data_IF_817213805687
#
_entry.id   IF_817213805687
#
_cell.length_a   1.000
_cell.length_b   1.000
_cell.length_c   1.000
_cell.angle_alpha   90.00
_cell.angle_beta   90.00
_cell.angle_gamma   90.00
#
_symmetry.space_group_name_H-M   'P 1'
#
loop_
_entity.id
_entity.type
_entity.pdbx_description
1 polymer ?
#
# COMPACT_ATOMS: atom_id res chain seq x y z
N UNK A 1 15.34 -5.83 -10.84
CA UNK A 1 14.15 -4.43 -10.76
C UNK A 1 14.55 -3.84 -8.80
N UNK A 2 14.39 -2.75 -8.71
CA UNK A 2 14.23 -2.02 -7.74
C UNK A 2 13.76 -1.39 -6.74
N UNK A 3 13.81 -0.96 -5.52
CA UNK A 3 12.30 -1.01 -5.36
C UNK A 3 12.68 0.34 -4.33
N UNK A 4 12.12 1.00 -4.18
CA UNK A 4 12.43 2.47 -3.21
C UNK A 4 11.59 2.35 -2.02
N UNK A 5 12.31 2.31 -1.21
CA UNK A 5 11.89 1.87 0.14
C UNK A 5 11.20 2.50 1.46
N UNK A 6 11.13 4.56 0.74
CA UNK A 6 10.45 5.59 1.40
C UNK A 6 9.14 5.65 0.30
N UNK A 7 8.73 5.26 -1.22
CA UNK A 7 7.51 5.73 -1.28
C UNK A 7 6.69 4.33 -2.13
N UNK A 8 7.73 2.81 -2.25
CA UNK A 8 7.53 1.77 -2.96
C UNK A 8 7.44 1.80 -4.22
N UNK A 9 8.04 2.86 -4.96
CA UNK A 9 8.50 2.99 -6.38
C UNK A 9 9.24 1.69 -7.06
N UNK A 10 8.87 1.65 -8.04
CA UNK A 10 9.79 0.04 -8.48
C UNK A 10 10.02 0.48 -10.16
N UNK A 11 11.82 0.25 -10.12
CA UNK A 11 12.28 1.07 -11.17
C UNK A 11 12.50 -0.47 -12.04
N UNK A 12 12.10 -0.68 -13.10
CA UNK A 12 12.42 -1.78 -14.28
C UNK A 12 13.18 -1.45 -15.11
N UNK A 13 14.95 -1.42 -14.95
CA UNK A 13 15.58 -1.59 -15.98
C UNK A 13 15.38 -1.91 -17.82
N UNK A 14 13.96 -3.11 -18.03
CA UNK A 14 13.80 -3.23 -18.64
C UNK A 14 12.50 -2.01 -20.04
N UNK A 15 11.97 -1.46 -18.98
CA UNK A 15 11.22 -0.18 -19.14
C UNK A 15 11.86 1.11 -19.05
N UNK A 16 13.02 1.24 -18.36
CA UNK A 16 13.50 3.00 -17.91
C UNK A 16 12.76 3.51 -17.69
N UNK A 17 13.28 4.59 -17.97
CA UNK A 17 12.08 6.04 -16.91
C UNK A 17 12.50 7.36 -18.00
N UNK A 18 11.73 7.06 -19.25
CA UNK A 18 11.59 8.02 -19.98
C UNK A 18 11.12 9.20 -19.91
N UNK A 19 10.34 9.72 -18.36
CA UNK A 19 9.78 10.93 -18.03
C UNK A 19 11.33 11.35 -17.94
N UNK A 20 12.23 10.22 -17.30
CA UNK A 20 13.67 11.30 -16.70
C UNK A 20 14.89 11.13 -17.31
N UNK A 21 14.06 11.12 -19.19
CA UNK A 21 15.65 10.86 -20.16
C UNK A 21 16.19 9.57 -19.89
N UNK A 22 15.86 8.38 -19.05
CA UNK A 22 16.43 7.12 -19.07
C UNK A 22 15.87 6.18 -19.90
N UNK A 23 16.59 5.69 -21.17
CA UNK A 23 15.94 4.74 -22.25
C UNK A 23 15.75 3.88 -21.22
N UNK A 24 14.71 3.19 -21.90
CA UNK A 24 14.54 1.49 -21.88
C UNK A 24 15.66 0.47 -21.66
N UNK A 25 15.77 -0.39 -21.00
CA UNK A 25 17.18 -1.64 -20.74
C UNK A 25 18.43 -0.73 -20.26
N UNK A 26 18.39 0.52 -19.60
CA UNK A 26 19.05 1.43 -18.63
C UNK A 26 19.49 0.11 -17.04
N UNK A 27 20.64 -0.10 -17.07
CA UNK A 27 20.72 -1.16 -15.66
C UNK A 27 20.52 0.58 -14.73
N UNK A 28 19.69 -0.35 -13.38
CA UNK A 28 20.09 0.61 -12.07
C UNK A 28 21.51 1.24 -11.73
N UNK A 29 22.42 0.48 -11.51
CA UNK A 29 23.68 0.57 -12.01
C UNK A 29 24.63 1.72 -12.62
N UNK A 30 23.78 1.72 -13.73
CA UNK A 30 24.18 2.46 -15.05
C UNK A 30 23.34 4.00 -14.56
N UNK A 31 22.35 4.33 -13.67
CA UNK A 31 21.62 5.64 -13.92
C UNK A 31 22.80 6.23 -13.41
N UNK A 32 22.59 7.91 -13.42
CA UNK A 32 23.20 9.04 -13.17
C UNK A 32 23.08 9.07 -11.49
N UNK A 33 24.10 9.62 -11.39
CA UNK A 33 24.13 10.00 -9.65
C UNK A 33 22.98 10.97 -9.13
N UNK A 34 22.96 11.68 -10.10
CA UNK A 34 21.67 12.69 -9.73
C UNK A 34 19.86 12.18 -9.54
N UNK A 35 20.07 10.85 -10.37
CA UNK A 35 18.98 10.77 -10.77
C UNK A 35 18.15 9.89 -8.92
N UNK A 36 17.23 10.70 -9.04
CA UNK A 36 16.52 10.70 -8.08
C UNK A 36 14.95 9.62 -8.18
N UNK A 37 14.35 9.11 -7.15
CA UNK A 37 13.14 8.52 -7.38
C UNK A 37 12.18 9.32 -7.58
N UNK A 38 11.45 9.22 -9.02
CA UNK A 38 10.36 9.98 -9.71
C UNK A 38 9.12 10.50 -8.75
N UNK A 39 8.99 9.71 -7.44
CA UNK A 39 7.55 9.56 -7.15
C UNK A 39 8.12 10.48 -5.84
N UNK A 40 9.25 10.21 -4.79
CA UNK A 40 9.54 10.91 -3.72
C UNK A 40 11.15 11.88 -3.60
N UNK A 41 11.50 11.88 -4.84
CA UNK A 41 12.73 12.37 -5.02
C UNK A 41 13.87 11.94 -4.27
N UNK A 42 13.69 10.52 -3.50
CA UNK A 42 14.70 10.30 -2.75
C UNK A 42 15.76 9.58 -3.38
N UNK A 43 16.81 9.27 -2.67
CA UNK A 43 18.21 9.16 -3.87
C UNK A 43 18.48 7.99 -4.20
N UNK A 44 19.34 7.08 -4.88
CA UNK A 44 19.68 5.92 -5.29
C UNK A 44 20.16 4.76 -4.17
N UNK A 45 20.43 5.51 -2.70
CA UNK A 45 20.74 4.78 -1.95
C UNK A 45 19.09 4.14 -1.19
N UNK A 46 17.91 5.21 -1.33
CA UNK A 46 16.67 4.64 -0.85
C UNK A 46 16.54 3.40 -1.15
N UNK A 47 16.80 2.77 -2.40
CA UNK A 47 16.65 1.65 -3.22
C UNK A 47 17.03 0.07 -2.83
N UNK A 48 15.94 -0.69 -3.13
CA UNK A 48 16.97 -1.97 -2.18
C UNK A 48 16.52 -3.03 -3.70
N UNK A 49 17.16 -3.38 -3.96
CA UNK A 49 17.11 -5.37 -5.38
C UNK A 49 16.24 -6.00 -4.60
N UNK A 50 15.16 -5.66 -5.89
CA UNK A 50 13.99 -6.74 -5.57
C UNK A 50 13.95 -7.95 -6.68
N UNK A 51 14.76 -8.76 -6.30
CA UNK A 51 14.86 -10.12 -7.35
C UNK A 51 13.09 -10.93 -7.55
N UNK A 52 12.29 -10.19 -8.36
CA UNK A 52 11.75 -10.76 -9.15
C UNK A 52 11.04 -9.78 -9.89
N UNK A 53 10.99 -10.28 -11.53
CA UNK A 53 9.96 -9.15 -12.33
C UNK A 53 9.33 -10.10 -12.52
N UNK A 54 8.43 -9.65 -12.37
CA UNK A 54 6.47 -10.13 -12.98
C UNK A 54 6.27 -11.16 -12.18
N UNK A 55 5.50 -10.79 -10.91
CA UNK A 55 4.52 -11.05 -10.78
C UNK A 55 3.42 -9.63 -10.42
N UNK A 56 2.43 -9.07 -11.05
CA UNK A 56 1.52 -8.33 -10.82
C UNK A 56 1.09 -8.26 -9.51
N UNK A 57 1.54 -7.47 -8.79
CA UNK A 57 1.23 -7.46 -7.18
C UNK A 57 -0.39 -7.50 -7.75
N UNK A 58 -1.29 -8.35 -7.30
CA UNK A 58 -2.35 -7.82 -6.99
C UNK A 58 -2.39 -6.60 -5.69
N UNK A 59 -2.70 -5.65 -5.78
CA UNK A 59 -2.60 -4.72 -4.92
C UNK A 59 -3.30 -5.62 -3.67
N UNK A 60 -2.67 -5.90 -2.65
CA UNK A 60 -2.42 -7.25 -1.50
C UNK A 60 -4.36 -6.80 -1.05
N UNK A 61 -5.13 -7.66 -1.08
CA UNK A 61 -6.90 -7.42 -0.58
C UNK A 61 -6.06 -7.15 0.74
N UNK A 62 -6.65 -5.42 1.32
CA UNK A 62 -6.25 -4.89 2.49
C UNK A 62 -6.34 -6.03 3.37
N UNK A 63 -5.80 -7.00 3.99
CA UNK A 63 -6.13 -7.92 4.95
C UNK A 63 -6.76 -7.73 6.19
N UNK A 64 -7.77 -7.85 5.73
CA UNK A 64 -8.93 -7.12 6.13
C UNK A 64 -8.96 -7.14 7.85
N UNK A 65 -9.13 -6.67 9.18
CA UNK A 65 -8.68 -6.67 10.06
C UNK A 65 -10.21 -6.65 10.05
N UNK A 66 -10.58 -7.79 10.19
CA UNK A 66 -12.61 -7.52 10.29
C UNK A 66 -12.56 -7.78 11.98
N UNK A 67 -13.28 -6.75 12.73
CA UNK A 67 -13.08 -6.92 14.04
C UNK A 67 -14.71 -7.39 14.96
N UNK A 68 -15.80 -7.41 13.85
CA UNK A 68 -17.07 -8.24 13.89
C UNK A 68 -17.45 -8.45 12.25
N UNK A 69 -18.48 -9.64 12.19
CA UNK A 69 -19.21 -9.69 11.19
C UNK A 69 -20.88 -9.90 11.67
N UNK A 70 -21.91 -9.09 10.98
CA UNK A 70 -23.08 -9.13 11.32
C UNK A 70 -23.40 -9.64 10.38
N UNK A 71 -24.51 -10.72 10.35
CA UNK A 71 -25.07 -11.18 8.51
C UNK A 71 -26.48 -11.17 9.55
N UNK A 72 -27.33 -11.30 8.46
CA UNK A 72 -28.72 -11.92 8.23
C UNK A 72 -29.02 -12.39 6.75
N UNK A 73 -30.20 -12.50 6.37
CA UNK A 73 -30.32 -13.53 5.16
C UNK A 73 -30.35 -12.59 3.96
N UNK A 74 -30.11 -11.45 3.88
CA UNK A 74 -30.33 -10.40 3.13
C UNK A 74 -28.83 -10.05 2.79
N UNK A 75 -28.27 -9.42 4.07
CA UNK A 75 -26.92 -8.41 4.15
C UNK A 75 -25.63 -9.71 5.25
N UNK A 76 -24.94 -9.03 5.06
CA UNK A 76 -23.42 -9.08 5.48
C UNK A 76 -22.78 -7.99 6.00
N UNK A 77 -22.79 -7.71 7.39
CA UNK A 77 -22.10 -6.54 7.13
C UNK A 77 -20.58 -6.58 8.26
N UNK A 78 -19.70 -5.93 7.79
CA UNK A 78 -18.33 -6.33 8.66
C UNK A 78 -18.08 -5.00 9.31
N UNK A 79 -17.73 -4.54 10.65
CA UNK A 79 -17.66 -3.75 11.21
C UNK A 79 -16.16 -4.03 11.42
N UNK A 80 -15.38 -2.84 11.17
CA UNK A 80 -13.52 -2.06 11.12
C UNK A 80 -13.41 -1.34 12.06
N UNK A 81 -12.92 -0.92 12.99
CA UNK A 81 -12.43 -0.22 13.84
C UNK A 81 -12.07 0.99 13.50
N UNK A 82 -11.74 1.07 11.82
CA UNK A 82 -11.24 2.23 11.30
C UNK A 82 -12.30 2.87 10.79
N UNK A 83 -13.30 2.25 10.45
CA UNK A 83 -14.52 3.14 10.23
C UNK A 83 -14.69 3.82 11.13
N UNK A 84 -15.19 3.52 12.40
CA UNK A 84 -16.12 4.09 13.32
C UNK A 84 -15.09 5.58 13.03
N UNK A 85 -15.96 6.65 13.09
CA UNK A 85 -15.75 8.34 12.85
C UNK A 85 -16.04 9.24 13.95
N UNK A 86 -14.77 8.48 15.29
CA UNK A 86 -14.69 9.37 16.50
C UNK A 86 -13.86 9.97 16.67
N UNK A 87 -13.37 11.47 16.67
CA UNK A 87 -13.24 11.63 17.44
C UNK A 87 -12.61 11.40 18.54
N UNK A 88 -11.84 10.50 18.51
CA UNK A 88 -11.16 9.76 19.81
C UNK A 88 -11.41 9.08 20.96
N UNK A 89 -12.54 8.80 20.86
CA UNK A 89 -13.24 7.73 22.13
C UNK A 89 -14.33 6.88 21.94
N UNK A 90 -13.94 5.75 21.71
CA UNK A 90 -14.29 4.64 21.90
C UNK A 90 -15.33 4.12 22.91
N UNK A 91 -16.98 4.00 22.16
CA UNK A 91 -17.91 3.80 22.75
C UNK A 91 -18.06 2.83 23.81
N UNK A 92 -16.85 1.76 24.19
CA UNK A 92 -17.49 0.88 24.83
C UNK A 92 -17.81 1.26 26.41
N UNK A 93 -18.15 2.43 27.02
CA UNK A 93 -18.74 3.02 27.87
C UNK A 93 -20.56 3.40 27.79
N UNK A 94 -20.99 3.50 26.59
CA UNK A 94 -22.28 2.95 26.89
C UNK A 94 -23.55 2.41 26.34
N UNK A 95 -24.13 1.94 27.46
CA UNK A 95 -24.97 0.98 27.67
C UNK A 95 -26.00 0.83 26.88
N UNK A 96 -25.96 1.83 26.20
CA UNK A 96 -27.57 2.13 25.26
C UNK A 96 -27.70 1.49 24.09
N UNK A 97 -26.16 1.62 23.16
CA UNK A 97 -26.44 1.86 21.94
C UNK A 97 -26.43 -0.01 21.28
N UNK A 98 -26.50 -0.76 22.15
CA UNK A 98 -26.33 -2.58 21.36
C UNK A 98 -26.79 -3.37 22.45
N UNK A 99 -27.90 -3.79 22.32
CA UNK A 99 -29.01 -4.74 22.89
C UNK A 99 -29.15 -5.80 21.72
N UNK A 100 -28.10 -6.64 21.43
CA UNK A 100 -28.25 -7.54 20.58
C UNK A 100 -29.67 -9.15 20.92
N UNK A 101 -30.26 -8.85 21.86
CA UNK A 101 -31.64 -9.54 21.75
C UNK A 101 -32.87 -8.72 22.16
N UNK A 102 -33.39 -8.69 20.94
CA UNK A 102 -34.91 -8.75 20.58
C UNK A 102 -34.86 -9.45 19.01
#
# INVERSE_FOLDING_TARGET
>A
MFECTICGYKYNPEVGDTDNDIPAGTPFNDLPEDWVCPLCGAGKDAFVVVAEADKEVPKKPQQEKKTKEYKNQDLIVYWTAADCSHAGKCWRDLPEVFKPEQ
#
